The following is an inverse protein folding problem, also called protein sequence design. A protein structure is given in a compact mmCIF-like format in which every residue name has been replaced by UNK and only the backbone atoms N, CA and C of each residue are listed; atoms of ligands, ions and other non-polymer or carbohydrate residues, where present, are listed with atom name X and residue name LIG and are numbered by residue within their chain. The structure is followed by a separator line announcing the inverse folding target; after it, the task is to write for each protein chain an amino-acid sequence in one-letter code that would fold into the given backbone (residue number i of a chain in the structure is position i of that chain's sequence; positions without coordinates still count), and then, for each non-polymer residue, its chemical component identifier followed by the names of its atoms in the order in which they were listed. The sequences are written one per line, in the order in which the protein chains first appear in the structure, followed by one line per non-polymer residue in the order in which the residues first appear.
data_IF_684724290810
#
_entry.id   IF_684724290810
#
_cell.length_a   1.000
_cell.length_b   1.000
_cell.length_c   1.000
_cell.angle_alpha   90.00
_cell.angle_beta   90.00
_cell.angle_gamma   90.00
#
_symmetry.space_group_name_H-M   'P 1'
#
loop_
_entity.id
_entity.type
_entity.pdbx_description
1 polymer ?
#
# COMPACT_ATOMS: atom_id res chain seq x y z
N UNK A 1 -8.87 41.98 25.16
CA UNK A 1 -8.96 40.86 24.52
C UNK A 1 -7.49 40.55 23.95
N UNK A 2 -6.97 39.55 24.88
CA UNK A 2 -5.72 38.93 23.87
C UNK A 2 -5.99 38.05 22.89
N UNK A 3 -6.60 38.42 21.84
CA UNK A 3 -6.79 37.54 20.51
C UNK A 3 -5.78 36.29 20.14
N UNK A 4 -6.31 34.97 19.97
CA UNK A 4 -5.84 33.87 19.69
C UNK A 4 -4.51 34.43 18.40
N UNK A 5 -3.75 34.46 18.73
CA UNK A 5 -2.28 34.67 17.20
C UNK A 5 -2.40 33.57 16.60
N UNK A 6 -3.65 33.56 15.86
CA UNK A 6 -3.02 32.33 14.33
C UNK A 6 -3.73 33.07 13.01
N UNK A 7 -2.65 32.72 12.16
CA UNK A 7 -2.61 33.58 11.20
C UNK A 7 -2.46 32.83 9.99
N UNK A 8 -3.56 33.06 9.28
CA UNK A 8 -3.55 32.04 7.74
C UNK A 8 -2.65 32.78 6.96
N UNK A 9 -1.73 31.86 6.61
CA UNK A 9 -0.28 32.07 5.89
C UNK A 9 -0.22 31.34 4.19
N UNK A 10 -0.36 31.86 3.34
CA UNK A 10 -0.65 31.00 2.01
C UNK A 10 -1.83 29.19 2.17
N UNK A 11 -2.82 29.70 2.77
CA UNK A 11 -3.71 28.99 3.38
C UNK A 11 -3.43 27.86 4.57
N UNK A 12 -2.18 28.10 5.46
CA UNK A 12 -2.05 27.63 6.22
C UNK A 12 -1.87 28.23 8.00
N UNK A 13 -2.31 27.64 8.74
CA UNK A 13 -2.19 27.97 10.15
C UNK A 13 -1.09 28.44 10.59
N UNK A 14 -0.80 29.66 10.79
CA UNK A 14 0.44 29.70 11.51
C UNK A 14 0.04 30.48 13.12
N UNK A 15 0.58 29.99 13.88
CA UNK A 15 0.62 30.43 15.29
C UNK A 15 1.92 30.12 16.07
N UNK A 16 1.69 30.75 17.17
CA UNK A 16 3.04 30.09 18.55
C UNK A 16 2.81 28.45 18.95
N UNK A 17 1.27 28.15 18.89
CA UNK A 17 1.33 26.98 19.48
C UNK A 17 1.01 26.27 18.24
N UNK A 18 0.70 24.95 18.29
CA UNK A 18 0.44 23.65 17.33
C UNK A 18 -1.14 24.21 17.02
N UNK A 19 -1.31 24.00 15.64
CA UNK A 19 -2.52 24.23 15.13
C UNK A 19 -3.51 22.75 15.30
N UNK A 20 -4.60 23.30 16.19
CA UNK A 20 -5.79 22.32 16.14
C UNK A 20 -6.65 21.69 15.49
N UNK A 21 -7.50 20.59 15.14
CA UNK A 21 -8.56 20.09 14.20
C UNK A 21 -8.90 20.96 13.64
N UNK A 22 -9.49 21.88 14.31
CA UNK A 22 -10.59 23.23 13.37
C UNK A 22 -9.77 23.87 12.86
N UNK A 23 -8.31 24.58 13.49
CA UNK A 23 -7.93 24.98 12.36
C UNK A 23 -7.23 24.70 11.11
N UNK A 24 -7.86 23.59 10.23
CA UNK A 24 -7.76 23.08 9.49
C UNK A 24 -8.96 22.36 8.44
N UNK A 25 -10.10 23.44 9.23
CA UNK A 25 -11.39 22.55 8.86
C UNK A 25 -11.14 23.65 7.10
N UNK A 26 -10.51 25.07 6.63
CA UNK A 26 -10.55 25.49 5.30
C UNK A 26 -9.95 24.36 4.48
N UNK A 27 -9.21 23.52 5.09
CA UNK A 27 -7.95 22.49 4.05
C UNK A 27 -9.26 21.49 4.17
N UNK A 28 -10.15 20.90 5.07
CA UNK A 28 -10.98 19.99 5.07
C UNK A 28 -12.05 20.36 4.06
N UNK A 29 -12.71 21.93 4.04
CA UNK A 29 -13.50 22.26 3.34
C UNK A 29 -13.31 22.28 1.53
N UNK A 30 -11.92 22.37 1.26
CA UNK A 30 -11.18 22.70 0.19
C UNK A 30 -11.23 21.05 -0.33
N UNK A 31 -11.19 20.14 0.34
CA UNK A 31 -11.36 18.79 -0.09
C UNK A 31 -12.72 18.06 0.06
N UNK A 32 -13.74 18.85 0.74
CA UNK A 32 -15.19 18.60 0.68
C UNK A 32 -15.55 19.11 -0.69
N UNK A 33 -15.24 20.37 -1.02
CA UNK A 33 -15.79 20.78 -2.27
C UNK A 33 -15.17 20.32 -3.04
N UNK A 34 -14.22 19.62 -3.73
CA UNK A 34 -13.87 18.53 -4.78
C UNK A 34 -14.72 17.42 -4.92
N UNK A 35 -14.90 16.63 -3.56
CA UNK A 35 -16.23 15.62 -3.87
C UNK A 35 -17.38 16.46 -3.80
N UNK A 36 -17.69 17.29 -5.39
CA UNK A 36 -19.14 17.33 -5.21
C UNK A 36 -20.28 16.11 -5.73
N UNK A 37 -21.28 16.12 -4.47
CA UNK A 37 -22.14 14.79 -4.83
C UNK A 37 -23.07 14.72 -6.39
N UNK A 38 -22.69 15.42 -7.07
CA UNK A 38 -23.63 14.88 -8.70
C UNK A 38 -22.71 14.14 -9.58
N UNK A 39 -20.89 14.42 -9.22
CA UNK A 39 -19.70 14.03 -9.83
C UNK A 39 -19.70 12.69 -9.60
N UNK A 40 -19.86 12.34 -8.34
CA UNK A 40 -19.26 11.19 -7.49
C UNK A 40 -20.91 10.25 -8.30
N UNK A 41 -22.23 10.28 -8.45
CA UNK A 41 -23.04 9.56 -8.48
C UNK A 41 -22.97 8.92 -10.45
N UNK A 42 -22.69 9.61 -10.84
CA UNK A 42 -22.08 9.31 -12.47
C UNK A 42 -20.85 8.71 -12.45
N UNK A 43 -20.08 8.51 -11.82
CA UNK A 43 -18.85 7.88 -11.99
C UNK A 43 -18.80 6.64 -11.49
N UNK A 44 -18.19 5.65 -12.38
CA UNK A 44 -17.43 4.59 -11.99
C UNK A 44 -16.72 4.31 -10.38
N UNK A 45 -16.34 3.28 -9.66
CA UNK A 45 -15.80 2.76 -8.61
C UNK A 45 -14.38 3.15 -9.59
N UNK A 46 -13.80 3.01 -10.46
CA UNK A 46 -12.46 2.96 -11.35
C UNK A 46 -12.44 4.76 -11.66
N UNK A 47 -13.69 5.50 -12.14
CA UNK A 47 -12.88 6.79 -11.75
C UNK A 47 -13.10 7.22 -10.69
N UNK A 48 -13.41 6.96 -9.83
CA UNK A 48 -13.39 7.51 -8.00
C UNK A 48 -12.35 7.15 -7.96
N UNK A 49 -11.54 5.99 -7.97
CA UNK A 49 -10.31 5.28 -7.59
C UNK A 49 -9.18 6.19 -7.98
N UNK A 50 -9.08 6.39 -8.97
CA UNK A 50 -8.25 7.47 -10.25
C UNK A 50 -8.69 9.20 -9.52
N UNK A 51 -9.60 9.42 -8.86
CA UNK A 51 -9.68 10.92 -8.60
C UNK A 51 -9.53 11.20 -7.31
N UNK A 52 -9.77 9.55 -6.65
CA UNK A 52 -9.27 9.97 -5.18
C UNK A 52 -7.98 10.08 -5.04
N UNK A 53 -6.72 9.71 -5.80
CA UNK A 53 -5.48 9.56 -5.93
C UNK A 53 -5.15 10.85 -6.52
N UNK A 54 -5.64 11.08 -7.67
CA UNK A 54 -5.08 12.48 -8.28
C UNK A 54 -5.31 13.87 -7.63
N UNK A 55 -6.66 14.22 -7.37
CA UNK A 55 -7.29 15.09 -6.46
C UNK A 55 -7.56 15.27 -5.14
N UNK A 56 -8.26 14.07 -4.58
CA UNK A 56 -7.87 14.32 -2.97
C UNK A 56 -6.88 13.50 -2.26
N UNK A 57 -6.43 13.24 -2.69
CA UNK A 57 -5.11 12.94 -2.00
C UNK A 57 -3.91 13.98 -2.08
N UNK A 58 -3.94 15.14 -2.81
CA UNK A 58 -3.17 15.62 -3.36
C UNK A 58 -3.42 16.97 -2.83
N UNK A 59 -4.12 17.47 -2.04
CA UNK A 59 -4.76 18.55 -2.03
C UNK A 59 -4.06 19.17 -0.51
N UNK A 60 -4.10 18.10 0.55
CA UNK A 60 -3.19 18.07 1.94
C UNK A 60 -1.84 18.17 1.45
N UNK A 61 -0.84 17.69 0.49
CA UNK A 61 0.10 17.70 0.67
C UNK A 61 1.25 18.85 0.71
N UNK A 62 0.73 19.72 0.56
CA UNK A 62 1.29 21.64 1.06
C UNK A 62 1.31 21.80 2.26
N UNK A 63 0.28 21.19 3.01
CA UNK A 63 0.26 21.29 4.16
C UNK A 63 0.93 20.36 4.87
N UNK A 64 0.80 18.98 4.59
CA UNK A 64 1.94 17.98 4.69
C UNK A 64 3.39 17.89 5.24
N UNK A 65 3.37 18.77 3.90
CA UNK A 65 5.24 18.71 3.78
C UNK A 65 6.01 19.93 4.83
N UNK A 66 4.82 20.54 5.22
CA UNK A 66 5.26 21.76 6.21
C UNK A 66 4.53 21.26 7.84
N UNK A 67 4.00 20.39 7.98
CA UNK A 67 3.41 19.99 9.40
C UNK A 67 3.10 18.58 9.62
N UNK A 68 3.21 18.36 10.86
CA UNK A 68 2.73 16.69 10.86
C UNK A 68 1.66 17.16 11.79
N UNK A 69 0.49 16.81 10.19
CA UNK A 69 -1.21 16.80 10.82
C UNK A 69 -1.34 16.03 12.24
N UNK A 70 -2.18 16.28 12.76
CA UNK A 70 -2.68 15.27 13.88
C UNK A 70 -3.91 14.79 13.42
N UNK A 71 -4.09 13.38 14.27
CA UNK A 71 -4.47 12.21 13.63
C UNK A 71 -6.14 12.47 13.25
N UNK A 72 -6.87 13.15 13.63
CA UNK A 72 -8.47 13.90 13.68
C UNK A 72 -8.27 14.87 12.17
N UNK A 73 -7.32 15.07 11.90
CA UNK A 73 -7.21 15.80 10.31
C UNK A 73 -7.01 14.58 9.47
N UNK A 74 -6.23 13.75 9.55
CA UNK A 74 -5.97 12.77 9.07
C UNK A 74 -7.52 11.64 8.48
N UNK A 75 -8.19 11.67 10.15
CA UNK A 75 -9.48 11.13 9.96
C UNK A 75 -10.77 11.41 8.87
N UNK A 76 -10.48 13.32 8.96
CA UNK A 76 -11.43 13.57 8.19
C UNK A 76 -11.32 13.16 7.02
N UNK A 77 -10.15 13.59 6.37
CA UNK A 77 -9.73 12.99 4.88
C UNK A 77 -9.88 11.75 4.53
N UNK A 78 -9.92 10.98 5.73
CA UNK A 78 -10.62 9.48 5.22
C UNK A 78 -11.64 9.41 4.98
N UNK A 79 -12.51 10.09 5.90
CA UNK A 79 -13.90 9.92 5.79
C UNK A 79 -14.59 10.28 4.53
N UNK A 80 -13.99 11.79 3.98
CA UNK A 80 -14.54 11.87 2.55
C UNK A 80 -14.08 11.29 1.54
N UNK A 81 -12.98 10.45 1.50
CA UNK A 81 -12.07 9.94 0.41
C UNK A 81 -12.90 8.50 0.62
N UNK A 82 -12.92 8.03 1.55
CA UNK A 82 -13.96 6.31 1.57
C UNK A 82 -15.37 6.82 0.86
N UNK A 83 -16.20 7.44 1.73
CA UNK A 83 -17.25 8.25 0.93
C UNK A 83 -17.47 8.33 -0.17
N UNK A 84 -16.59 8.95 -0.58
CA UNK A 84 -16.42 9.19 -2.38
C UNK A 84 -16.22 7.91 -2.79
N UNK A 85 -15.01 7.61 -2.68
CA UNK A 85 -14.71 5.95 -3.29
C UNK A 85 -15.85 5.03 -3.38
N UNK A 86 -16.40 4.55 -2.05
CA UNK A 86 -17.40 3.23 -1.97
C UNK A 86 -18.96 4.06 -2.42
N UNK A 87 -19.21 5.30 -1.75
CA UNK A 87 -20.63 5.76 -1.98
C UNK A 87 -20.95 6.26 -3.40
N UNK A 88 -19.87 7.45 -3.76
CA UNK A 88 -20.09 8.55 -4.81
C UNK A 88 -20.27 9.65 -3.85
N UNK A 89 -20.24 9.87 -2.86
CA UNK A 89 -21.62 11.32 -2.31
C UNK A 89 -22.95 10.40 -2.36
N UNK A 90 -23.31 9.43 -2.89
CA UNK A 90 -24.75 8.43 -2.92
C UNK A 90 -25.29 9.28 -1.61
N UNK A 91 -26.94 9.85 -1.14
CA UNK A 91 -27.21 9.57 0.03
C UNK A 91 -27.38 8.42 0.65
N UNK A 92 -27.39 7.45 0.02
CA UNK A 92 -28.15 6.51 -0.02
C UNK A 92 -26.30 5.27 0.51
N UNK A 93 -26.33 5.05 2.07
CA UNK A 93 -25.26 4.29 2.38
C UNK A 93 -25.06 2.92 1.66
N UNK A 94 -23.49 2.53 1.43
CA UNK A 94 -23.66 1.43 -0.17
C UNK A 94 -22.13 0.85 1.18
N UNK A 95 -22.31 -0.50 1.18
CA UNK A 95 -21.02 -1.43 1.95
C UNK A 95 -19.98 -0.86 1.92
N UNK A 96 -18.93 -0.86 2.75
CA UNK A 96 -17.60 -0.59 2.43
C UNK A 96 -16.93 -2.14 2.40
N UNK A 97 -16.78 -2.93 1.38
CA UNK A 97 -16.74 -4.24 1.27
C UNK A 97 -15.25 -4.89 1.63
N UNK A 98 -14.79 -3.38 1.95
CA UNK A 98 -12.63 -3.62 2.30
C UNK A 98 -12.38 -2.39 3.29
N UNK A 99 -11.82 -3.16 4.34
CA UNK A 99 -11.21 -1.63 5.16
C UNK A 99 -10.19 -0.86 4.57
N UNK A 100 -10.91 0.35 4.72
CA UNK A 100 -9.72 1.44 4.28
C UNK A 100 -8.10 1.23 4.38
N UNK A 101 -7.87 0.89 5.50
CA UNK A 101 -6.56 0.58 5.21
C UNK A 101 -5.69 -0.29 4.19
N UNK A 102 -6.60 -1.37 4.02
CA UNK A 102 -6.27 -2.40 2.89
C UNK A 102 -5.81 -1.46 1.31
N UNK A 103 -7.59 -0.72 1.40
CA UNK A 103 -7.54 0.28 0.26
C UNK A 103 -6.16 0.72 0.10
N UNK A 104 -5.82 1.28 1.05
CA UNK A 104 -4.56 2.47 1.41
C UNK A 104 -3.27 1.60 0.60
N UNK A 105 -3.12 -0.16 0.79
CA UNK A 105 -1.56 -0.77 0.56
C UNK A 105 -1.44 -0.10 -0.80
N UNK A 106 -0.19 -0.33 -1.19
CA UNK A 106 0.18 0.12 -2.53
C UNK A 106 -0.09 -1.53 -3.62
N UNK A 107 -0.23 -1.39 -4.36
CA UNK A 107 -0.68 -2.34 -5.50
C UNK A 107 0.29 -4.21 -5.36
N UNK A 108 1.37 -3.79 -5.36
CA UNK A 108 2.50 -4.28 -5.09
C UNK A 108 2.64 -5.49 -3.92
N UNK A 109 1.89 -4.54 -2.45
CA UNK A 109 1.31 -5.56 -1.30
C UNK A 109 -0.16 -5.12 -1.25
N UNK A 110 -0.75 -5.27 -2.33
CA UNK A 110 -2.45 -6.53 -2.32
C UNK A 110 -3.26 -5.40 -2.30
N UNK A 111 -2.94 -3.66 -1.88
CA UNK A 111 -4.27 -2.96 -2.08
C UNK A 111 -5.04 -2.19 -3.47
N UNK A 112 -5.15 -1.17 -3.41
CA UNK A 112 -5.57 -0.47 -4.28
C UNK A 112 -4.64 0.79 -4.92
N UNK A 113 -3.64 1.26 -3.81
CA UNK A 113 -2.56 2.26 -4.29
C UNK A 113 -3.41 3.40 -3.92
N UNK A 114 -4.26 3.42 -3.20
CA UNK A 114 -5.05 5.13 -2.69
C UNK A 114 -3.98 5.40 -1.21
N UNK A 115 -3.14 6.79 -1.63
CA UNK A 115 -2.02 7.10 -0.39
C UNK A 115 -2.81 7.10 1.12
N UNK A 116 -1.94 6.51 1.44
CA UNK A 116 -2.18 6.73 3.08
C UNK A 116 -1.52 8.09 3.45
N UNK A 117 -2.43 9.28 3.67
CA UNK A 117 -1.90 10.32 4.29
C UNK A 117 -1.10 10.42 5.72
N UNK A 118 -1.12 9.47 6.45
CA UNK A 118 -0.50 9.65 7.63
C UNK A 118 0.87 9.51 7.09
N UNK A 119 1.31 8.23 6.70
CA UNK A 119 2.44 7.90 6.40
C UNK A 119 3.10 8.86 5.11
N UNK A 120 2.56 8.82 4.90
CA UNK A 120 2.97 10.27 3.67
C UNK A 120 3.10 11.17 3.69
N UNK A 121 2.59 11.89 5.14
CA UNK A 121 3.04 12.91 5.80
C UNK A 121 4.58 12.95 6.73
N UNK A 122 4.41 11.65 7.72
CA UNK A 122 5.55 11.43 7.88
C UNK A 122 6.79 11.20 7.01
N UNK A 123 6.64 10.63 5.95
CA UNK A 123 7.79 10.44 4.51
C UNK A 123 7.98 12.40 3.97
N UNK A 124 7.06 12.77 4.31
CA UNK A 124 7.33 14.10 3.88
C UNK A 124 7.97 15.17 4.73
N UNK A 125 7.78 15.06 5.79
CA UNK A 125 8.34 15.84 6.78
C UNK A 125 9.81 15.88 7.17
N UNK A 126 10.21 13.71 6.42
CA UNK A 126 11.37 13.28 6.83
C UNK A 126 12.52 14.07 6.15
N UNK A 127 12.08 14.86 4.81
CA UNK A 127 13.20 15.45 3.72
C UNK A 127 13.26 16.53 4.64
N UNK A 128 13.11 17.17 5.80
CA UNK A 128 13.43 18.60 6.82
C UNK A 128 14.89 17.75 6.97
N UNK A 129 14.83 16.26 7.79
CA UNK A 129 15.28 15.84 8.97
C UNK A 129 16.58 15.24 7.91
N UNK A 130 16.74 14.87 6.73
CA UNK A 130 17.47 14.64 5.46
C UNK A 130 18.50 16.41 5.51
N UNK A 131 17.51 16.87 5.19
CA UNK A 131 18.35 18.53 4.88
C UNK A 131 19.00 18.91 5.98
N UNK A 132 18.82 18.61 6.75
CA UNK A 132 18.89 19.30 8.21
C UNK A 132 20.99 18.34 8.63
N UNK A 133 20.89 17.06 8.69
CA UNK A 133 21.39 15.76 8.61
C UNK A 133 22.42 15.60 7.16
N UNK A 134 22.47 16.62 6.30
CA UNK A 134 23.40 16.57 4.50
C UNK A 134 23.65 18.03 4.80
N UNK A 135 23.87 18.85 6.19
CA UNK A 135 24.56 20.27 6.19
C UNK A 135 23.56 21.36 5.29
N UNK A 136 22.54 21.00 5.49
CA UNK A 136 21.69 22.48 4.35
C UNK A 136 22.44 23.19 5.32
N UNK A 137 22.64 24.44 4.19
CA UNK A 137 22.21 25.71 4.91
C UNK A 137 21.18 26.94 4.80
N UNK A 138 21.65 28.08 5.49
CA UNK A 138 20.20 28.54 5.44
C UNK A 138 19.68 28.91 7.15
N UNK A 139 18.98 30.42 6.81
CA UNK A 139 18.60 30.77 8.13
C UNK A 139 17.76 29.59 9.07
N UNK A 140 16.64 29.13 8.73
CA UNK A 140 16.03 28.27 8.91
C UNK A 140 16.47 27.10 10.21
N UNK A 141 17.87 26.53 9.09
CA UNK A 141 18.83 25.35 9.71
C UNK A 141 19.51 25.87 11.16
N UNK A 142 20.15 26.67 10.50
CA UNK A 142 20.69 28.07 11.35
C UNK A 142 20.16 28.47 12.78
N UNK A 143 19.14 28.55 12.39
CA UNK A 143 18.17 28.75 13.62
C UNK A 143 18.02 27.61 14.91
N UNK A 144 17.58 27.08 14.03
CA UNK A 144 17.24 25.33 14.69
C UNK A 144 18.46 24.45 15.29
N UNK A 145 20.06 24.91 14.56
CA UNK A 145 21.01 24.34 15.48
C UNK A 145 21.45 25.04 16.22
N UNK A 146 21.39 26.68 16.08
CA UNK A 146 21.81 27.90 17.16
C UNK A 146 20.21 27.16 19.02
N UNK A 147 19.74 27.08 18.37
CA UNK A 147 18.51 26.28 19.70
C UNK A 147 18.27 25.50 20.15
N UNK A 148 18.43 24.10 19.53
CA UNK A 148 18.14 22.43 19.66
C UNK A 148 19.35 21.82 19.81
N UNK A 149 20.45 22.07 19.48
CA UNK A 149 21.30 21.31 18.46
C UNK A 149 22.47 21.56 18.80
N UNK A 150 23.05 23.01 19.65
CA UNK A 150 24.19 23.75 19.08
C UNK A 150 25.63 22.25 18.91
N UNK A 151 25.55 21.03 19.04
CA UNK A 151 26.79 20.65 19.32
C UNK A 151 27.11 19.79 17.86
N UNK A 152 26.10 20.38 16.99
CA UNK A 152 25.34 19.68 15.67
C UNK A 152 25.11 18.35 15.46
N UNK A 153 24.64 17.66 16.03
CA UNK A 153 24.07 16.49 16.23
C UNK A 153 22.32 16.89 16.30
N UNK A 154 22.08 16.38 15.47
CA UNK A 154 20.61 16.47 15.65
C UNK A 154 19.69 15.32 16.00
N UNK A 155 20.21 14.04 16.37
CA UNK A 155 19.56 13.04 16.92
C UNK A 155 19.71 12.84 18.37
N UNK A 156 20.58 13.65 19.01
CA UNK A 156 20.17 13.63 20.39
C UNK A 156 19.50 14.82 20.93
N UNK A 157 18.74 15.85 20.02
CA UNK A 157 18.06 16.70 20.54
C UNK A 157 16.63 16.00 20.79
N UNK A 158 16.30 16.90 22.15
CA UNK A 158 15.05 16.30 22.60
C UNK A 158 13.66 17.14 22.23
N UNK A 159 12.63 16.57 22.14
CA UNK A 159 11.23 17.19 21.92
C UNK A 159 10.66 18.20 22.91
N UNK A 160 11.19 19.23 22.83
CA UNK A 160 11.22 20.40 23.65
C UNK A 160 11.14 21.53 22.88
N UNK A 161 10.39 22.17 21.83
CA UNK A 161 11.06 23.13 21.11
C UNK A 161 9.37 23.61 20.88
N UNK A 162 9.82 24.38 19.52
CA UNK A 162 8.47 24.56 18.83
C UNK A 162 7.89 23.28 18.30
N UNK A 163 6.61 23.64 17.81
CA UNK A 163 6.24 22.76 17.05
C UNK A 163 6.52 22.14 15.95
N UNK A 164 7.32 22.56 15.15
CA UNK A 164 7.90 22.17 14.02
C UNK A 164 9.13 20.91 14.73
N UNK A 165 9.86 21.75 15.53
CA UNK A 165 10.75 20.90 15.74
C UNK A 165 10.47 19.54 16.50
N UNK A 166 9.70 19.75 17.53
CA UNK A 166 8.58 18.63 18.11
C UNK A 166 8.40 17.33 17.13
N UNK A 167 7.42 17.90 15.79
CA UNK A 167 7.11 17.01 14.83
C UNK A 167 8.62 16.25 14.42
N UNK A 168 9.70 16.58 14.27
CA UNK A 168 10.63 16.54 13.56
C UNK A 168 11.60 15.19 14.58
N UNK A 169 11.60 15.68 15.65
CA UNK A 169 11.97 14.44 17.21
C UNK A 169 10.78 13.28 16.95
N UNK A 170 9.55 13.37 16.90
CA UNK A 170 8.62 12.54 16.70
C UNK A 170 8.66 11.57 15.71
N UNK A 171 9.17 12.05 14.59
CA UNK A 171 8.90 11.03 13.46
C UNK A 171 10.72 10.83 13.42
N UNK A 172 11.57 11.33 14.03
CA UNK A 172 12.86 10.59 13.91
C UNK A 172 13.02 9.09 13.78
N UNK A 173 12.28 8.14 14.53
CA UNK A 173 12.13 6.51 14.21
C UNK A 173 12.19 6.17 13.26
N UNK A 174 10.67 7.20 12.28
CA UNK A 174 10.91 6.39 10.97
C UNK A 174 11.96 6.94 9.74
N UNK A 175 12.68 8.32 10.26
CA UNK A 175 13.51 8.47 9.54
C UNK A 175 15.07 7.12 9.50
N UNK A 176 15.16 6.97 11.01
CA UNK A 176 16.28 5.70 10.98
C UNK A 176 15.76 5.02 10.26
N UNK A 177 14.57 4.01 9.71
CA UNK A 177 14.27 3.11 8.88
C UNK A 177 15.22 2.97 7.46
N UNK A 178 16.07 4.16 7.31
CA UNK A 178 16.15 4.66 5.83
C UNK A 178 17.68 4.96 5.97
N UNK A 179 18.15 5.74 7.04
CA UNK A 179 18.83 6.16 6.97
C UNK A 179 20.12 5.28 7.34
N UNK A 180 21.65 5.13 6.85
CA UNK A 180 22.30 4.61 7.08
C UNK A 180 23.94 5.11 7.74
N UNK A 181 24.56 5.72 8.60
CA UNK A 181 25.59 6.10 8.84
C UNK A 181 27.05 5.61 8.56
N UNK A 182 27.06 6.87 7.87
CA UNK A 182 28.88 6.39 7.14
C UNK A 182 29.85 6.79 8.38
N UNK A 183 30.66 6.17 9.20
CA UNK A 183 31.19 6.15 10.31
C UNK A 183 32.31 7.14 9.81
N UNK A 184 32.96 7.87 10.54
CA UNK A 184 33.65 9.12 10.93
C UNK A 184 34.22 8.59 12.09
N UNK A 185 33.83 9.56 13.37
CA UNK A 185 34.33 9.67 14.76
C UNK A 185 33.68 9.15 15.55
N UNK A 186 32.34 8.75 14.67
CA UNK A 186 31.73 7.71 15.60
C UNK A 186 30.69 8.01 16.88
N UNK A 187 30.77 9.00 17.24
CA UNK A 187 29.91 10.32 18.18
C UNK A 187 28.89 10.36 17.81
N UNK A 188 27.98 10.58 16.39
CA UNK A 188 26.61 10.49 16.29
C UNK A 188 25.90 9.31 15.95
N UNK A 189 26.50 8.32 15.55
CA UNK A 189 25.48 6.97 14.94
C UNK A 189 25.75 6.26 16.45
N UNK A 190 24.66 5.92 16.96
CA UNK A 190 24.50 4.54 17.87
C UNK A 190 24.69 3.44 18.02
N UNK A 191 25.48 2.80 18.36
CA UNK A 191 26.18 1.29 18.40
C UNK A 191 25.01 0.22 18.29
N UNK A 192 24.59 0.21 18.99
CA UNK A 192 23.06 -0.53 18.47
C UNK A 192 21.75 -0.55 17.42
N UNK A 193 21.32 0.40 17.75
CA UNK A 193 20.09 1.03 17.23
C UNK A 193 20.06 1.57 15.70
N UNK A 194 21.45 1.99 15.47
CA UNK A 194 21.65 3.02 13.99
C UNK A 194 21.91 1.73 13.31
N UNK A 195 21.72 2.24 12.06
CA UNK A 195 22.18 0.98 10.68
C UNK A 195 23.70 2.06 10.53
N UNK A 196 24.63 1.15 10.86
CA UNK A 196 25.69 1.78 10.27
C UNK A 196 26.93 0.68 9.95
N UNK A 197 26.69 -0.37 10.18
CA UNK A 197 27.24 -1.87 9.56
C UNK A 197 26.21 -2.86 9.46
N UNK A 198 26.83 -3.61 8.04
CA UNK A 198 25.72 -4.57 7.96
C UNK A 198 25.12 -4.15 6.71
N UNK A 199 23.90 -4.89 6.92
CA UNK A 199 22.31 -4.93 6.17
C UNK A 199 21.26 -4.30 7.36
N UNK A 200 21.21 -4.63 8.77
CA UNK A 200 20.40 -4.27 9.45
C UNK A 200 21.21 -3.64 10.70
N UNK A 201 20.21 -3.01 11.64
CA UNK A 201 21.17 -2.34 13.03
C UNK A 201 21.48 -3.74 14.10
N UNK A 202 22.43 -3.44 14.79
CA UNK A 202 23.22 -4.39 15.53
C UNK A 202 21.87 -5.34 16.72
N UNK A 203 20.93 -4.54 17.03
CA UNK A 203 20.08 -5.00 17.74
C UNK A 203 18.94 -6.20 17.22
N UNK A 204 19.17 -6.01 15.90
CA UNK A 204 17.94 -7.11 15.34
C UNK A 204 18.69 -8.79 14.93
N UNK A 205 20.19 -7.95 14.48
CA UNK A 205 21.23 -9.31 14.24
C UNK A 205 21.77 -10.03 15.29
N UNK A 206 21.96 -9.22 16.67
CA UNK A 206 22.39 -9.86 17.55
C UNK A 206 21.72 -9.47 18.86
N UNK A 207 19.98 -9.91 18.77
CA UNK A 207 19.26 -9.61 19.38
C UNK A 207 19.42 -9.94 21.00
N UNK A 208 20.33 -10.97 21.26
CA UNK A 208 20.81 -11.55 22.26
C UNK A 208 21.58 -11.21 23.36
N UNK A 209 22.87 -10.52 22.58
CA UNK A 209 23.73 -9.33 23.09
C UNK A 209 22.90 -8.22 23.24
N UNK A 210 22.25 -7.48 22.75
CA UNK A 210 21.42 -6.27 23.07
C UNK A 210 20.38 -6.34 24.32
N UNK A 211 19.93 -7.05 24.06
CA UNK A 211 18.75 -7.66 25.46
C UNK A 211 19.50 -7.42 26.66
N UNK A 212 20.62 -7.89 26.89
CA UNK A 212 21.75 -7.92 28.23
C UNK A 212 22.98 -6.85 28.05
N UNK A 213 23.08 -6.01 27.03
CA UNK A 213 23.82 -4.89 27.13
C UNK A 213 23.35 -4.08 28.49
N UNK A 214 24.38 -3.78 29.21
CA UNK A 214 24.46 -2.71 29.76
C UNK A 214 24.14 -1.26 29.72
N UNK A 215 24.61 -0.90 28.33
CA UNK A 215 23.88 0.70 27.91
C UNK A 215 24.14 0.42 26.16
N UNK A 216 22.50 -0.09 26.25
CA UNK A 216 21.40 0.26 24.67
C UNK A 216 22.04 0.83 23.63
N UNK A 217 22.24 2.79 24.84
CA UNK A 217 22.07 3.97 24.04
C UNK A 217 23.82 4.29 23.38
N UNK A 218 24.73 3.66 23.78
CA UNK A 218 25.86 4.08 23.77
C UNK A 218 26.18 3.94 22.00
N UNK A 219 27.11 5.12 22.13
CA UNK A 219 27.77 5.54 20.84
C UNK A 219 28.69 4.93 19.95
N UNK A 220 29.28 4.52 18.69
CA UNK A 220 30.05 3.60 17.90
C UNK A 220 31.50 4.30 18.79
N UNK A 221 31.28 5.54 18.67
CA UNK A 221 33.15 5.72 19.53
C UNK A 221 33.33 5.74 20.93
N UNK A 222 32.40 5.12 21.72
CA UNK A 222 32.39 4.76 22.99
C UNK A 222 32.34 2.94 23.25
N UNK A 223 31.35 2.20 21.98
CA UNK A 223 32.13 0.38 21.73
C UNK A 223 33.54 0.68 21.41
N UNK A 224 34.05 1.73 20.38
CA UNK A 224 35.36 1.00 19.65
C UNK A 224 36.36 2.03 20.04
N UNK A 225 36.13 2.29 21.49
CA UNK A 225 36.95 3.39 21.96
C UNK A 225 38.87 2.81 22.10
N UNK A 226 38.86 1.59 22.66
CA UNK A 226 39.96 0.87 22.65
C UNK A 226 40.25 0.03 21.34
N UNK A 227 41.04 -0.69 21.25
CA UNK A 227 41.51 -1.88 20.12
C UNK A 227 40.77 -3.24 20.70
N UNK A 228 40.64 -3.51 21.87
CA UNK A 228 39.10 -4.27 22.05
C UNK A 228 37.91 -3.87 22.30
N UNK A 229 36.95 -3.86 21.70
CA UNK A 229 35.48 -3.42 22.11
C UNK A 229 34.72 -3.31 23.61
N UNK A 230 34.68 -2.19 23.90
CA UNK A 230 34.14 -2.01 25.40
C UNK A 230 32.93 -2.26 25.55
N UNK A 231 31.99 -3.48 25.11
CA UNK A 231 30.87 -3.54 25.09
C UNK A 231 30.59 -4.64 26.64
N UNK A 232 29.60 -3.60 27.49
CA UNK A 232 29.73 -4.85 28.67
C UNK A 232 28.01 -5.18 28.82
N UNK A 233 28.28 -6.01 29.22
CA UNK A 233 26.86 -7.45 29.63
C UNK A 233 26.32 -7.12 30.93
N UNK A 234 25.18 -6.97 31.32
CA UNK A 234 24.63 -7.06 32.68
C UNK A 234 24.70 -8.53 33.21
N UNK A 235 25.51 -9.55 33.11
CA UNK A 235 25.71 -10.90 32.93
C UNK A 235 26.72 -11.77 32.23
N UNK A 236 27.65 -12.88 33.05
CA UNK A 236 28.30 -13.21 31.82
C UNK A 236 27.80 -13.85 30.80
N UNK A 237 28.34 -13.98 29.70
CA UNK A 237 27.81 -14.81 28.56
C UNK A 237 27.48 -16.09 28.22
N UNK A 238 26.34 -17.15 28.16
CA UNK A 238 26.49 -18.48 28.27
C UNK A 238 25.81 -18.85 26.58
N UNK A 239 26.96 -20.05 26.38
CA UNK A 239 26.70 -21.02 25.17
C UNK A 239 26.62 -19.77 23.75
N UNK A 240 25.58 -19.40 23.38
CA UNK A 240 25.61 -18.90 22.04
C UNK A 240 25.83 -17.69 22.19
N UNK A 241 25.25 -16.45 23.13
CA UNK A 241 25.78 -15.61 23.21
C UNK A 241 27.48 -15.46 23.09
N UNK A 242 28.26 -16.28 23.29
CA UNK A 242 29.85 -16.31 23.60
C UNK A 242 29.99 -16.27 21.67
N UNK A 243 29.12 -17.38 21.13
CA UNK A 243 29.17 -17.31 19.87
C UNK A 243 28.80 -15.99 18.93
N UNK A 244 27.58 -15.35 19.31
CA UNK A 244 26.97 -14.08 18.69
C UNK A 244 28.79 -13.02 18.85
N UNK A 245 29.02 -13.03 20.22
CA UNK A 245 29.61 -12.00 20.13
C UNK A 245 31.18 -11.88 19.52
N UNK A 246 31.55 -13.29 19.44
CA UNK A 246 32.47 -13.59 18.23
C UNK A 246 32.53 -13.27 16.93
N UNK A 247 30.83 -13.83 16.29
CA UNK A 247 30.70 -12.76 15.18
C UNK A 247 30.54 -11.31 14.98
N UNK A 248 29.77 -10.75 16.26
CA UNK A 248 30.00 -9.43 16.53
C UNK A 248 31.43 -8.78 16.43
N UNK A 249 32.17 -9.55 17.26
CA UNK A 249 33.54 -8.62 16.85
C UNK A 249 34.55 -8.86 15.69
N UNK A 250 33.97 -10.09 14.67
CA UNK A 250 34.33 -10.38 13.63
C UNK A 250 34.11 -9.04 12.62
N UNK A 251 32.96 -8.60 12.65
CA UNK A 251 32.22 -7.91 11.99
C UNK A 251 32.56 -6.29 12.10
N UNK A 252 32.59 -5.59 13.32
CA UNK A 252 32.98 -4.53 13.62
C UNK A 252 34.81 -4.30 13.30
N UNK A 253 35.34 -5.74 13.26
CA UNK A 253 37.24 -5.65 13.91
C UNK A 253 37.79 -4.81 12.57
N UNK A 254 37.41 -4.89 11.18
CA UNK A 254 37.50 -4.31 10.59
C UNK A 254 37.73 -2.31 10.26
N UNK A 255 36.67 -1.74 11.55
CA UNK A 255 36.32 -0.60 11.84
C UNK A 255 37.07 0.34 11.91
N UNK A 256 37.62 1.48 11.24
CA UNK A 256 38.49 2.11 11.97
C UNK A 256 37.97 3.76 12.23
N UNK A 257 37.82 4.68 13.40
CA UNK A 257 37.20 5.78 13.35
C UNK A 257 38.54 6.72 12.97
N UNK A 258 37.80 7.75 12.51
CA UNK A 258 38.40 8.93 12.33
C UNK A 258 37.96 10.45 12.76
N UNK A 259 38.98 11.36 12.83
CA UNK A 259 38.72 12.61 12.82
C UNK A 259 37.47 13.21 12.22
N UNK A 260 36.96 13.01 11.00
CA UNK A 260 35.57 13.45 10.27
C UNK A 260 34.58 13.04 10.62
N UNK A 261 33.67 14.20 11.32
CA UNK A 261 32.32 13.78 11.68
C UNK A 261 31.54 12.68 11.00
N UNK A 262 30.37 12.05 11.36
CA UNK A 262 29.56 10.94 10.76
C UNK A 262 28.79 11.38 9.81
N UNK A 263 28.47 10.73 9.14
CA UNK A 263 27.51 11.34 7.63
C UNK A 263 26.60 10.55 7.73
N UNK A 264 25.41 10.64 6.75
CA UNK A 264 24.38 9.68 6.92
C UNK A 264 23.74 9.46 5.09
N UNK A 265 23.93 8.42 5.00
CA UNK A 265 23.37 7.80 3.76
C UNK A 265 22.01 7.26 3.33
N UNK A 266 21.22 7.32 2.38
CA UNK A 266 20.51 6.77 2.23
C UNK A 266 20.04 5.19 1.84
N UNK A 267 19.85 4.14 2.41
CA UNK A 267 20.32 2.80 2.37
C UNK A 267 18.59 2.24 1.34
N UNK A 268 17.35 3.41 1.28
CA UNK A 268 16.81 2.58 0.95
C UNK A 268 16.25 3.39 -1.00
N UNK A 269 17.49 3.74 -1.61
CA UNK A 269 17.57 3.96 -2.71
C UNK A 269 19.02 3.65 -2.92
N UNK A 270 19.79 3.41 -4.48
CA UNK A 270 20.76 2.78 -5.18
C UNK A 270 21.57 4.11 -4.77
N UNK A 271 21.37 5.45 -5.13
CA UNK A 271 21.71 6.74 -5.05
C UNK A 271 22.09 7.38 -3.84
N UNK A 272 21.52 6.35 -3.16
CA UNK A 272 22.34 6.85 -1.32
C UNK A 272 21.64 8.34 -1.42
N UNK A 273 20.40 8.70 -2.12
CA UNK A 273 19.88 9.83 -1.76
C UNK A 273 18.61 10.11 -1.39
N UNK A 274 18.28 10.36 -0.39
CA UNK A 274 16.65 10.30 0.30
C UNK A 274 15.69 10.39 -0.79
N UNK A 275 14.39 9.81 -0.27
CA UNK A 275 13.70 9.84 -1.55
C UNK A 275 12.32 9.96 -0.41
N UNK A 276 11.18 10.45 -0.41
CA UNK A 276 9.77 10.24 0.32
C UNK A 276 9.06 9.11 0.08
N UNK A 277 9.42 8.91 -1.75
CA UNK A 277 8.48 8.06 -1.91
C UNK A 277 9.24 6.07 -1.40
N UNK A 278 10.60 5.96 -1.10
CA UNK A 278 10.99 5.33 -0.94
C UNK A 278 10.86 5.06 0.52
N UNK A 279 11.06 5.81 1.45
CA UNK A 279 10.75 5.62 3.14
C UNK A 279 9.36 5.74 2.75
N UNK A 280 8.29 5.91 2.50
CA UNK A 280 6.64 5.65 1.99
C UNK A 280 6.32 4.28 2.13
N UNK A 281 7.32 3.86 0.97
CA UNK A 281 6.68 2.43 0.49
C UNK A 281 7.63 1.71 1.54
N UNK A 282 8.81 1.79 2.40
CA UNK A 282 9.08 1.12 3.29
C UNK A 282 8.50 1.07 4.71
N UNK A 283 8.00 2.26 5.28
CA UNK A 283 6.39 2.48 5.97
C UNK A 283 5.51 1.28 5.96
N UNK A 284 4.94 1.67 4.52
CA UNK A 284 3.83 0.30 3.93
C UNK A 284 3.94 -0.94 4.16
N UNK A 285 4.92 -1.52 4.28
CA UNK A 285 5.62 -3.01 4.23
C UNK A 285 5.37 -3.28 5.15
N UNK A 286 4.25 -4.33 5.61
CA UNK A 286 3.83 -4.76 6.26
C UNK A 286 3.55 -6.36 6.09
N UNK A 287 2.51 -7.02 6.85
CA UNK A 287 2.75 -8.30 6.96
C UNK A 287 2.21 -8.61 5.06
N UNK A 288 2.71 -9.14 4.42
CA UNK A 288 2.62 -9.10 3.06
C UNK A 288 1.35 -10.85 2.94
N UNK A 289 0.27 -10.17 2.72
CA UNK A 289 -0.83 -11.07 1.93
C UNK A 289 -0.57 -11.02 0.62
N UNK A 290 -0.60 -12.48 0.03
CA UNK A 290 0.01 -12.79 -1.58
C UNK A 290 -0.57 -11.43 -2.57
N UNK A 291 0.36 -10.82 -3.11
CA UNK A 291 0.14 -9.87 -3.89
C UNK A 291 -0.32 -10.39 -5.22
N UNK A 292 -1.48 -10.05 -5.99
CA UNK A 292 -1.96 -10.23 -6.81
C UNK A 292 -1.53 -9.30 -8.32
N UNK A 293 -0.08 -9.60 -8.10
CA UNK A 293 0.93 -8.61 -9.05
C UNK A 293 1.01 -8.88 -10.72
N UNK A 294 0.16 -9.92 -10.94
CA UNK A 294 -0.60 -10.35 -12.15
C UNK A 294 -1.43 -9.59 -12.81
N UNK A 295 -2.13 -9.39 -11.92
CA UNK A 295 -3.69 -8.76 -11.80
C UNK A 295 -3.37 -6.98 -12.28
N UNK A 296 -2.56 -5.98 -11.88
CA UNK A 296 -2.49 -4.86 -11.92
C UNK A 296 -1.19 -5.10 -13.45
N UNK A 297 -0.94 -6.00 -13.24
CA UNK A 297 0.08 -5.88 -14.71
C UNK A 297 -0.55 -6.28 -15.88
N UNK A 298 -2.14 -6.67 -16.14
CA UNK A 298 -2.82 -7.58 -17.07
C UNK A 298 -3.03 -6.15 -17.36
N UNK A 299 -3.71 -6.25 -18.94
CA UNK A 299 -4.13 -5.28 -19.89
C UNK A 299 -6.04 -5.38 -19.88
N UNK A 300 -6.73 -5.42 -18.72
CA UNK A 300 -7.72 -5.13 -18.75
C UNK A 300 -7.98 -3.63 -18.35
N UNK A 301 -9.32 -3.40 -18.35
CA UNK A 301 -10.55 -1.83 -17.75
C UNK A 301 -10.29 -1.98 -16.63
N UNK A 302 -9.70 -0.60 -15.50
CA UNK A 302 -9.68 -0.45 -14.30
C UNK A 302 -10.49 -0.90 -13.99
N UNK A 303 -11.57 -0.90 -14.09
CA UNK A 303 -13.43 -1.91 -13.64
C UNK A 303 -12.99 -3.00 -13.11
N UNK A 304 -12.65 -4.06 -14.51
CA UNK A 304 -12.43 -5.43 -14.00
C UNK A 304 -11.49 -5.50 -13.08
N UNK A 305 -10.44 -5.07 -12.98
CA UNK A 305 -9.34 -5.15 -12.02
C UNK A 305 -9.69 -4.55 -11.06
N UNK A 306 -10.64 -3.85 -10.88
CA UNK A 306 -11.20 -3.45 -9.17
C UNK A 306 -11.82 -4.78 -8.72
N UNK A 307 -13.14 -5.29 -9.91
CA UNK A 307 -13.70 -6.36 -9.62
C UNK A 307 -13.19 -7.73 -9.45
N UNK A 308 -11.83 -7.72 -10.14
CA UNK A 308 -11.01 -8.98 -10.02
C UNK A 308 -10.29 -8.95 -8.49
N UNK A 309 -9.94 -7.54 -8.05
CA UNK A 309 -9.15 -7.78 -6.77
C UNK A 309 -9.91 -8.01 -5.84
N UNK A 310 -11.23 -7.50 -5.68
CA UNK A 310 -12.30 -7.70 -4.92
C UNK A 310 -13.02 -9.14 -4.54
N UNK A 311 -12.80 -9.89 -5.80
CA UNK A 311 -13.41 -11.39 -5.83
C UNK A 311 -12.14 -12.11 -5.25
N UNK A 312 -10.99 -11.58 -5.82
CA UNK A 312 -9.32 -12.91 -4.76
C UNK A 312 -9.40 -12.18 -3.60
N UNK A 313 -10.18 -11.48 -3.06
CA UNK A 313 -10.08 -10.96 -1.54
C UNK A 313 -11.32 -11.66 -0.53
N UNK A 314 -12.41 -12.15 -1.89
CA UNK A 314 -13.73 -12.49 -1.28
C UNK A 314 -14.70 -11.30 -0.52
N UNK A 315 -14.26 -10.35 -1.37
CA UNK A 315 -15.12 -9.29 -0.96
C UNK A 315 -16.31 -8.50 -1.97
N UNK A 316 -16.71 -9.25 -2.88
CA UNK A 316 -17.70 -9.16 -3.82
C UNK A 316 -19.13 -8.94 -2.87
N UNK A 317 -19.85 -8.22 -3.25
CA UNK A 317 -21.32 -7.72 -2.74
C UNK A 317 -21.98 -9.43 -3.04
N UNK A 318 -21.49 -10.51 -2.66
CA UNK A 318 -22.31 -11.67 -2.84
C UNK A 318 -23.53 -11.97 -1.34
N UNK A 319 -24.73 -12.88 -1.25
CA UNK A 319 -25.61 -12.91 -0.94
C UNK A 319 -24.74 -12.80 0.73
N UNK A 320 -23.82 -13.83 1.31
CA UNK A 320 -23.60 -13.99 2.52
C UNK A 320 -22.57 -12.86 2.77
N UNK A 321 -21.87 -12.69 1.94
CA UNK A 321 -20.58 -11.38 2.00
C UNK A 321 -21.76 -9.76 2.60
N UNK A 322 -23.01 -9.77 2.04
CA UNK A 322 -23.68 -8.32 2.17
C UNK A 322 -24.19 -8.82 3.48
N UNK A 323 -24.95 -10.26 4.00
CA UNK A 323 -25.72 -10.13 5.18
C UNK A 323 -24.45 -10.16 6.10
N UNK A 324 -23.02 -10.79 6.32
CA UNK A 324 -22.44 -10.05 7.20
C UNK A 324 -22.02 -8.97 7.71
N UNK A 325 -22.64 -8.19 6.84
CA UNK A 325 -22.76 -6.51 6.80
C UNK A 325 -23.90 -6.17 7.60
N UNK A 326 -24.81 -7.01 7.56
CA UNK A 326 -26.06 -6.41 8.26
C UNK A 326 -27.01 -5.79 7.00
N UNK A 327 -26.08 -6.47 6.09
CA UNK A 327 -27.57 -5.71 5.16
C UNK A 327 -28.65 -7.00 4.48
N UNK A 328 -29.48 -6.51 3.40
CA UNK A 328 -30.06 -7.50 3.02
C UNK A 328 -29.71 -8.44 2.18
N UNK A 329 -29.67 -9.55 2.77
CA UNK A 329 -29.21 -10.78 1.92
C UNK A 329 -30.28 -11.08 0.59
N UNK A 330 -29.36 -11.62 -0.37
CA UNK A 330 -30.68 -11.89 -1.39
C UNK A 330 -31.52 -13.66 -1.25
N UNK A 331 -31.09 -14.40 -0.38
CA UNK A 331 -31.21 -16.01 0.12
C UNK A 331 -29.79 -16.37 -0.61
N UNK A 332 -30.33 -17.45 -0.74
CA UNK A 332 -29.16 -18.78 -1.62
C UNK A 332 -29.47 -18.52 -3.15
N UNK A 333 -28.34 -18.86 -3.34
CA UNK A 333 -28.39 -19.07 -4.86
C UNK A 333 -29.57 -19.15 -5.56
N UNK A 334 -30.27 -18.04 -6.70
CA UNK A 334 -31.62 -18.14 -7.17
C UNK A 334 -31.01 -19.62 -8.46
N UNK A 335 -30.47 -19.88 -8.64
CA UNK A 335 -30.44 -20.89 -9.77
C UNK A 335 -30.24 -22.64 -9.32
N UNK A 336 -29.56 -22.40 -7.95
CA UNK A 336 -28.98 -23.51 -7.69
C UNK A 336 -29.44 -24.41 -6.15
N UNK A 337 -30.04 -22.98 -5.43
CA UNK A 337 -30.40 -23.15 -4.18
C UNK A 337 -29.30 -22.95 -3.20
N UNK A 338 -27.77 -23.39 -3.35
CA UNK A 338 -26.86 -23.23 -2.45
C UNK A 338 -26.56 -22.19 -1.56
N UNK A 339 -25.94 -21.95 -0.73
CA UNK A 339 -25.35 -20.88 -0.11
C UNK A 339 -24.69 -20.22 -0.89
N UNK A 340 -25.23 -19.06 -1.25
CA UNK A 340 -24.14 -17.81 -2.24
C UNK A 340 -22.53 -17.25 -1.45
N UNK A 341 -21.44 -18.16 -1.36
CA UNK A 341 -20.56 -17.27 -1.71
C UNK A 341 -19.82 -16.62 -2.94
N UNK A 342 -18.60 -16.22 -2.61
CA UNK A 342 -17.54 -15.78 -3.98
C UNK A 342 -17.28 -17.58 -4.69
N UNK A 343 -16.73 -18.24 -3.81
CA UNK A 343 -16.31 -19.13 -4.55
C UNK A 343 -17.57 -20.35 -5.02
N UNK A 344 -18.67 -19.86 -4.36
CA UNK A 344 -19.93 -20.83 -5.12
C UNK A 344 -20.32 -19.78 -6.77
N UNK A 345 -20.48 -18.57 -6.06
CA UNK A 345 -20.81 -17.76 -7.31
C UNK A 345 -20.26 -18.43 -8.68
N UNK A 346 -18.69 -18.28 -8.59
CA UNK A 346 -17.65 -17.71 -10.15
C UNK A 346 -17.06 -19.65 -10.09
N UNK A 347 -16.84 -20.63 -9.78
CA UNK A 347 -16.74 -21.82 -9.55
C UNK A 347 -17.02 -23.21 -9.44
N UNK A 348 -18.18 -22.77 -8.22
CA UNK A 348 -19.30 -24.85 -7.85
C UNK A 348 -20.28 -24.46 -8.64
N UNK A 349 -20.70 -22.87 -8.84
CA UNK A 349 -22.11 -22.57 -9.54
C UNK A 349 -22.40 -23.69 -10.91
N UNK A 350 -23.51 -24.56 -10.92
CA UNK A 350 -23.48 -25.28 -12.51
C UNK A 350 -23.23 -24.00 -13.40
N UNK A 351 -23.54 -23.20 -13.60
CA UNK A 351 -23.62 -22.02 -14.79
C UNK A 351 -22.12 -21.69 -14.72
N UNK A 352 -21.64 -21.17 -13.81
CA UNK A 352 -19.89 -20.95 -13.54
C UNK A 352 -19.16 -22.24 -13.87
N UNK A 353 -19.25 -23.67 -13.62
CA UNK A 353 -19.07 -24.84 -13.98
C UNK A 353 -19.00 -24.93 -15.71
N UNK A 354 -19.96 -24.88 -15.89
CA UNK A 354 -20.48 -24.72 -17.19
C UNK A 354 -19.59 -23.83 -18.24
N UNK A 355 -19.60 -22.57 -17.60
CA UNK A 355 -18.60 -21.34 -18.48
C UNK A 355 -16.82 -21.34 -18.33
N UNK A 356 -16.47 -22.65 -17.13
CA UNK A 356 -15.22 -22.94 -17.31
C UNK A 356 -14.67 -24.58 -17.84
N UNK A 357 -16.02 -24.98 -18.16
CA UNK A 357 -15.87 -25.73 -19.12
C UNK A 357 -16.04 -26.08 -20.73
N UNK A 358 -16.24 -24.61 -20.88
CA UNK A 358 -15.87 -24.65 -22.29
C UNK A 358 -15.32 -23.13 -22.47
N UNK A 359 -14.25 -22.15 -21.77
CA UNK A 359 -13.01 -21.96 -21.53
C UNK A 359 -11.58 -23.23 -21.35
N UNK A 360 -12.01 -24.36 -20.98
CA UNK A 360 -11.25 -25.48 -20.92
C UNK A 360 -10.74 -26.16 -22.80
N UNK A 361 -11.96 -26.32 -23.31
CA UNK A 361 -12.55 -26.76 -24.59
C UNK A 361 -11.85 -25.45 -25.40
N UNK A 362 -12.19 -24.51 -25.45
CA UNK A 362 -11.19 -23.42 -25.97
C UNK A 362 -9.80 -23.01 -26.19
N UNK A 363 -9.55 -22.87 -24.64
CA UNK A 363 -8.21 -22.67 -24.29
C UNK A 363 -6.79 -24.35 -24.52
N UNK A 364 -7.79 -25.25 -24.86
CA UNK A 364 -6.95 -26.55 -24.50
C UNK A 364 -6.22 -27.29 -23.00
N UNK A 365 -6.60 -25.95 -21.94
CA UNK A 365 -6.32 -25.87 -20.89
C UNK A 365 -6.88 -27.11 -20.18
N UNK A 366 -6.30 -28.03 -18.94
CA UNK A 366 -7.02 -28.92 -18.25
C UNK A 366 -7.50 -28.05 -16.90
N UNK A 367 -7.59 -26.61 -17.05
CA UNK A 367 -8.33 -25.97 -15.95
C UNK A 367 -9.43 -26.46 -15.10
N UNK A 368 -9.31 -26.45 -13.76
CA UNK A 368 -10.66 -26.29 -13.05
C UNK A 368 -10.70 -26.01 -11.36
N UNK A 369 -11.35 -24.56 -11.89
CA UNK A 369 -10.17 -23.87 -10.66
C UNK A 369 -11.73 -23.82 -9.65
N UNK A 370 -11.59 -24.31 -8.48
CA UNK A 370 -12.39 -24.32 -7.39
C UNK A 370 -12.73 -23.28 -6.43
N UNK A 371 -11.54 -22.35 -6.41
CA UNK A 371 -11.65 -21.42 -5.30
C UNK A 371 -10.69 -20.38 -6.56
N UNK A 372 -10.99 -18.56 -5.77
CA UNK A 372 -9.88 -17.63 -6.37
C UNK A 372 -8.64 -18.23 -6.31
N UNK A 373 -7.59 -18.99 -5.01
CA UNK A 373 -6.53 -18.92 -4.57
C UNK A 373 -6.14 -20.01 -5.77
N UNK A 374 -6.48 -21.23 -6.42
CA UNK A 374 -6.05 -22.01 -6.85
C UNK A 374 -6.24 -21.68 -8.65
N UNK A 375 -7.46 -20.71 -9.09
CA UNK A 375 -7.12 -19.76 -10.44
C UNK A 375 -5.90 -18.62 -10.07
N UNK A 376 -5.60 -18.07 -9.33
CA UNK A 376 -4.37 -17.42 -9.14
C UNK A 376 -3.05 -18.14 -9.06
N UNK A 377 -3.05 -19.42 -8.46
CA UNK A 377 -2.01 -20.58 -9.10
C UNK A 377 -1.54 -21.01 -10.49
N UNK A 378 -2.84 -21.42 -11.02
CA UNK A 378 -3.05 -21.72 -12.10
C UNK A 378 -2.47 -20.73 -13.49
N UNK A 379 -2.62 -19.51 -12.98
CA UNK A 379 -1.83 -18.26 -13.47
C UNK A 379 -0.95 -18.06 -13.41
N UNK A 380 -0.51 -18.33 -12.37
CA UNK A 380 1.14 -18.15 -12.02
C UNK A 380 2.13 -18.98 -13.10
N UNK A 381 1.44 -20.06 -13.13
CA UNK A 381 2.27 -21.46 -13.98
C UNK A 381 2.18 -20.71 -15.71
N UNK A 382 1.96 -20.12 -16.23
CA UNK A 382 1.55 -19.22 -17.43
C UNK A 382 3.10 -18.46 -17.31
N UNK A 383 3.69 -18.25 -18.72
CA UNK A 383 4.22 -17.06 -18.83
C UNK A 383 4.02 -16.20 -19.89
N UNK A 384 4.73 -15.08 -19.97
CA UNK A 384 4.85 -14.55 -21.74
C UNK A 384 3.37 -13.88 -22.13
N UNK A 385 3.46 -13.82 -23.15
CA UNK A 385 1.55 -13.61 -23.88
C UNK A 385 0.87 -14.19 -23.49
N UNK A 386 1.22 -15.69 -23.60
CA UNK A 386 -0.03 -16.77 -23.28
C UNK A 386 -0.08 -15.99 -21.82
N UNK A 387 0.29 -15.55 -20.82
CA UNK A 387 -0.44 -15.27 -19.71
C UNK A 387 -0.81 -13.85 -19.17
N UNK A 388 -0.43 -13.25 -20.48
CA UNK A 388 -1.36 -11.93 -20.64
C UNK A 388 -2.57 -11.94 -21.19
N UNK A 389 -2.40 -12.62 -22.33
CA UNK A 389 -4.11 -13.21 -23.03
C UNK A 389 -4.83 -13.95 -21.95
N UNK A 390 -4.39 -14.98 -21.26
CA UNK A 390 -5.06 -15.64 -20.17
C UNK A 390 -5.87 -14.94 -18.96
N UNK A 391 -5.11 -13.76 -18.91
CA UNK A 391 -5.35 -12.31 -17.86
C UNK A 391 -6.92 -12.46 -18.17
N UNK A 392 -7.10 -11.51 -19.85
CA UNK A 392 -8.08 -10.90 -20.28
C UNK A 392 -8.98 -12.11 -20.48
N UNK A 393 -9.14 -13.65 -20.76
CA UNK A 393 -9.40 -14.06 -20.71
C UNK A 393 -10.75 -15.27 -19.43
N UNK A 394 -10.03 -14.72 -18.76
CA UNK A 394 -9.88 -14.95 -17.66
C UNK A 394 -10.66 -13.61 -17.27
N UNK A 395 -10.57 -12.76 -17.34
CA UNK A 395 -11.00 -11.41 -16.78
C UNK A 395 -12.50 -10.95 -17.46
N UNK A 396 -12.90 -11.59 -19.00
CA UNK A 396 -14.22 -11.34 -19.27
C UNK A 396 -14.69 -12.52 -19.35
N UNK A 397 -14.11 -13.72 -18.83
CA UNK A 397 -15.22 -15.09 -18.30
C UNK A 397 -15.88 -14.37 -16.69
N UNK A 398 -15.06 -14.37 -15.92
CA UNK A 398 -15.88 -13.95 -14.51
C UNK A 398 -16.34 -12.56 -14.37
N UNK A 399 -16.29 -11.53 -15.33
CA UNK A 399 -17.19 -10.48 -15.47
C UNK A 399 -18.66 -10.86 -16.00
N UNK A 400 -18.42 -11.85 -17.24
CA UNK A 400 -19.48 -12.39 -17.81
C UNK A 400 -20.70 -12.98 -16.91
N UNK A 401 -19.74 -13.67 -15.76
CA UNK A 401 -20.71 -14.37 -14.80
C UNK A 401 -21.13 -13.56 -13.98
N UNK A 402 -20.50 -12.29 -13.22
CA UNK A 402 -21.10 -11.46 -12.62
C UNK A 402 -22.18 -11.10 -13.23
N UNK A 403 -22.32 -10.32 -14.60
CA UNK A 403 -22.92 -9.86 -14.90
C UNK A 403 -24.39 -10.68 -15.12
N UNK A 404 -24.19 -11.47 -15.95
CA UNK A 404 -25.26 -12.89 -15.45
C UNK A 404 -26.18 -13.01 -14.50
N UNK A 405 -25.07 -13.35 -13.38
CA UNK A 405 -25.88 -13.59 -11.70
C UNK A 405 -26.54 -12.56 -11.36
N UNK A 406 -25.92 -10.92 -11.42
CA UNK A 406 -26.55 -9.70 -11.13
C UNK A 406 -28.32 -9.75 -11.90
N UNK A 407 -28.21 -9.92 -13.28
CA UNK A 407 -29.14 -10.42 -13.68
C UNK A 407 -30.26 -11.30 -13.24
N UNK A 408 -29.81 -12.55 -12.49
CA UNK A 408 -30.75 -13.33 -12.60
C UNK A 408 -31.40 -13.07 -10.60
N UNK A 409 -30.11 -12.29 -9.97
CA UNK A 409 -30.18 -12.10 -8.46
C UNK A 409 -31.20 -11.53 -8.34
N UNK A 410 -30.91 -10.32 -9.01
CA UNK A 410 -31.81 -8.88 -9.00
C UNK A 410 -32.49 -8.61 -9.32
N UNK A 411 -32.80 -8.65 -10.71
CA UNK A 411 -33.36 -8.37 -11.83
C UNK A 411 -34.64 -9.81 -12.02
N UNK A 412 -34.95 -10.84 -11.58
CA UNK A 412 -35.41 -11.36 -11.87
C UNK A 412 -34.86 -12.23 -13.11
N UNK A 413 -34.22 -12.06 -14.03
CA UNK A 413 -33.67 -12.32 -15.75
C UNK A 413 -32.96 -13.05 -16.11
N UNK A 414 -33.11 -14.41 -15.86
CA UNK A 414 -32.31 -15.59 -16.32
C UNK A 414 -32.11 -15.62 -17.60
N UNK A 415 -30.90 -15.73 -17.90
CA UNK A 415 -30.46 -16.38 -19.26
C UNK A 415 -31.01 -17.77 -19.71
N UNK A 416 -31.60 -16.97 -20.92
CA UNK A 416 -32.36 -18.15 -21.85
C UNK A 416 -31.38 -19.80 -22.08
N UNK A 417 -30.51 -19.46 -22.29
CA UNK A 417 -29.70 -20.41 -22.32
C UNK A 417 -28.25 -20.19 -21.92
N UNK A 418 -27.41 -21.24 -21.45
CA UNK A 418 -26.28 -20.97 -20.65
C UNK A 418 -24.93 -20.51 -21.14
N UNK A 419 -24.88 -20.89 -22.60
CA UNK A 419 -24.65 -20.24 -23.60
C UNK A 419 -24.12 -18.68 -23.84
N UNK A 420 -25.22 -18.38 -22.94
CA UNK A 420 -24.97 -16.78 -23.67
C UNK A 420 -23.54 -16.16 -22.92
N UNK A 421 -23.25 -16.68 -21.58
CA UNK A 421 -22.67 -16.23 -20.94
C UNK A 421 -21.31 -16.23 -22.22
N UNK A 422 -21.03 -17.06 -22.62
CA UNK A 422 -19.59 -17.65 -23.93
C UNK A 422 -19.63 -15.84 -25.01
N UNK A 423 -20.97 -15.50 -25.02
CA UNK A 423 -21.19 -14.93 -26.57
C UNK A 423 -20.42 -13.09 -25.48
N UNK A 424 -21.18 -13.36 -24.18
CA UNK A 424 -20.94 -11.70 -23.74
C UNK A 424 -19.10 -11.86 -23.37
N UNK A 425 -18.60 -12.78 -23.18
CA UNK A 425 -17.71 -13.11 -22.72
C UNK A 425 -16.91 -12.90 -24.22
N UNK A 426 -17.09 -13.28 -25.37
CA UNK A 426 -16.24 -13.27 -26.50
C UNK A 426 -16.45 -11.37 -26.72
N UNK A 427 -17.65 -10.94 -26.66
CA UNK A 427 -18.12 -9.69 -27.05
C UNK A 427 -17.01 -8.32 -26.12
N UNK A 428 -16.82 -9.27 -24.77
CA UNK A 428 -15.66 -8.23 -23.95
C UNK A 428 -14.23 -8.43 -24.65
N UNK A 429 -13.89 -9.49 -25.21
CA UNK A 429 -12.32 -9.58 -25.62
C UNK A 429 -12.67 -9.11 -26.63
N UNK A 430 -13.20 -9.19 -27.32
CA UNK A 430 -13.12 -7.77 -28.76
C UNK A 430 -13.40 -6.22 -28.00
N UNK A 431 -14.15 -5.62 -27.62
CA UNK A 431 -14.10 -4.23 -27.13
C UNK A 431 -12.68 -4.46 -26.24
N UNK A 432 -11.87 -5.38 -25.67
CA UNK A 432 -10.57 -5.10 -24.96
C UNK A 432 -9.56 -5.45 -25.76
N UNK A 433 -9.79 -5.63 -27.24
CA UNK A 433 -8.40 -6.27 -27.86
C UNK A 433 -7.80 -4.87 -27.74
N UNK A 434 -7.90 -3.53 -28.15
CA UNK A 434 -7.11 -2.10 -28.73
C UNK A 434 -6.25 -2.58 -27.08
N UNK A 435 -7.01 -2.52 -25.80
CA UNK A 435 -5.50 -2.73 -24.71
C UNK A 435 -4.26 -3.51 -25.05
N UNK A 436 -4.45 -4.65 -25.46
CA UNK A 436 -3.43 -5.32 -26.23
C UNK A 436 -2.06 -4.98 -26.56
N UNK A 437 -1.06 -5.73 -26.43
CA UNK A 437 -0.32 -5.58 -27.37
C UNK A 437 -0.53 -5.90 -28.67
N UNK A 438 0.07 -5.24 -29.93
CA UNK A 438 0.25 -6.01 -31.45
C UNK A 438 1.23 -7.45 -31.27
N UNK A 439 1.39 -8.03 -30.44
CA UNK A 439 2.60 -9.19 -30.46
C UNK A 439 1.27 -10.32 -29.99
N UNK A 440 0.39 -9.94 -28.69
CA UNK A 440 -0.68 -10.59 -28.47
C UNK A 440 -2.16 -10.88 -29.32
N UNK A 441 -1.85 -10.35 -30.43
CA UNK A 441 -3.30 -9.95 -31.62
C UNK A 441 -3.89 -11.25 -31.55
N UNK A 442 -3.15 -12.16 -32.43
CA UNK A 442 -3.30 -13.32 -32.83
C UNK A 442 -3.76 -14.41 -31.89
N UNK A 443 -2.77 -14.57 -30.84
CA UNK A 443 -3.41 -15.31 -29.64
C UNK A 443 -4.19 -15.11 -28.86
N UNK A 444 -4.80 -13.79 -28.98
CA UNK A 444 -6.47 -13.24 -28.90
C UNK A 444 -7.42 -13.61 -29.44
N UNK A 445 -7.00 -13.37 -30.97
CA UNK A 445 -7.95 -13.66 -32.61
C UNK A 445 -8.85 -15.28 -32.40
N UNK A 446 -7.00 -16.08 -32.15
CA UNK A 446 -7.83 -17.49 -31.82
C UNK A 446 -8.33 -17.98 -30.99
N UNK A 447 -8.13 -17.13 -29.44
CA UNK A 447 -8.72 -17.64 -28.34
C UNK A 447 -10.13 -16.96 -28.51
N UNK A 448 -10.25 -16.09 -29.32
CA UNK A 448 -12.24 -15.51 -29.44
C UNK A 448 -12.66 -16.63 -30.63
N UNK A 449 -11.99 -16.66 -31.44
CA UNK A 449 -12.46 -18.14 -32.46
C UNK A 449 -12.25 -19.09 -32.01
N UNK A 450 -11.81 -19.56 -31.07
CA UNK A 450 -12.31 -20.98 -30.25
C UNK A 450 -13.86 -20.68 -29.30
N UNK A 451 -13.53 -19.77 -28.65
CA UNK A 451 -14.53 -19.77 -28.06
C UNK A 451 -15.74 -19.32 -28.74
N UNK A 452 -16.31 -18.81 -29.93
CA UNK A 452 -17.11 -18.94 -30.40
C UNK A 452 -17.66 -20.43 -31.04
N UNK A 453 -17.00 -21.31 -31.69
CA UNK A 453 -17.19 -22.48 -31.78
C UNK A 453 -17.63 -23.15 -30.91
N UNK A 454 -16.61 -23.22 -29.88
CA UNK A 454 -17.19 -23.35 -28.38
C UNK A 454 -18.73 -23.13 -28.12
N UNK A 455 -18.97 -21.91 -28.37
CA UNK A 455 -20.55 -20.99 -28.50
C UNK A 455 -21.30 -21.75 -29.12
N UNK A 456 -21.19 -21.88 -30.65
CA UNK A 456 -22.03 -22.48 -31.39
C UNK A 456 -22.40 -24.09 -31.25
N UNK A 457 -21.39 -24.90 -30.91
CA UNK A 457 -21.53 -26.01 -30.83
C UNK A 457 -22.63 -26.86 -29.41
N UNK A 458 -22.65 -25.73 -28.60
CA UNK A 458 -23.55 -25.51 -27.17
C UNK A 458 -24.51 -25.02 -27.28
N UNK A 459 -25.23 -24.66 -28.81
CA UNK A 459 -26.08 -23.88 -28.36
C UNK A 459 -27.32 -25.36 -29.91
N UNK A 460 -26.27 -25.79 -30.63
CA UNK A 460 -26.50 -27.29 -31.71
C UNK A 460 -27.66 -28.22 -30.02
N UNK A 461 -28.86 -28.22 -30.38
CA UNK A 461 -29.80 -29.10 -29.88
C UNK A 461 -28.70 -30.50 -29.97
#
# INVERSE_FOLDING_TARGET
KVGKFLLTYLGLPVGTKRPMIEDWEPLCAKVRGRVCPWRGKFLSKAARLVLTNSSLSSLPMFAMGLFLLAEGVHAKFDTLRTKFFWEGMSPNRKYHMVRWAWVCRPKDLGGLGITNSRLLNIAMMCKWIWKIVQGASGLWVDLLRAKYFPNGNFFEGRARGSPFWNDLQTIKSAFALGAKFLIGDGRSARFWTDLWIGARPLWEEFRDLYDIAVDPGMSVADALRSTTPEIHFKRELQGQEQASLVALRQLIDRVELSDQPDSVSWALTSSGKFSVNSLYRKMCQGTTQQAIAGLWKAQLPLKIKLFMWQLFRDKLPTSLNVAKRNGPATGPCALCGEPEDASHAFFRCPLARFAWSAVRAAAGVQWDPRSAAELTHLLDTIHGSAKRVMWRCVGALLWSIWLTRNKFTIEGCFPSHPANILFKCNLLLQQWSPLGRRRDTELTNTAQQRLLQVYVMAREP
#
